data_IF_340498620968
#
_entry.id   IF_340498620968
#
_cell.length_a   1.000
_cell.length_b   1.000
_cell.length_c   1.000
_cell.angle_alpha   90.00
_cell.angle_beta   90.00
_cell.angle_gamma   90.00
#
_symmetry.space_group_name_H-M   'P 1'
#
loop_
_entity.id
_entity.type
_entity.pdbx_description
1 polymer ?
#
# COMPACT_ATOMS: atom_id res chain seq x y z
N UNK A 1 -18.17 -15.55 0.25
CA UNK A 1 -17.16 -15.06 1.48
C UNK A 1 -16.44 -13.57 1.03
N UNK A 2 -16.13 -13.50 -0.36
CA UNK A 2 -15.68 -11.96 -0.80
C UNK A 2 -15.98 -10.60 0.02
N UNK A 3 -16.97 -10.17 0.50
CA UNK A 3 -17.73 -9.71 2.25
C UNK A 3 -16.35 -9.36 3.03
N UNK A 4 -16.18 -10.26 3.50
CA UNK A 4 -15.18 -10.62 4.72
C UNK A 4 -13.42 -10.11 4.57
N UNK A 5 -13.30 -10.54 2.93
CA UNK A 5 -11.95 -10.42 2.68
C UNK A 5 -11.82 -8.50 2.35
N UNK A 6 -12.53 -8.33 1.79
CA UNK A 6 -12.41 -6.47 1.28
C UNK A 6 -12.48 -5.86 2.73
N UNK A 7 -13.50 -6.29 3.87
CA UNK A 7 -13.00 -5.76 4.61
C UNK A 7 -11.80 -5.91 5.58
N UNK A 8 -11.48 -6.36 5.68
CA UNK A 8 -9.58 -6.62 5.94
C UNK A 8 -8.60 -6.07 5.06
N UNK A 9 -8.38 -6.13 4.18
CA UNK A 9 -8.28 -4.96 3.49
C UNK A 9 -7.82 -3.79 3.21
N UNK A 10 -9.20 -3.55 3.23
CA UNK A 10 -9.58 -2.04 3.49
C UNK A 10 -8.90 -1.59 4.31
N UNK A 11 -9.08 -1.96 5.57
CA UNK A 11 -8.53 -1.80 6.95
C UNK A 11 -7.24 -1.74 6.92
N UNK A 12 -6.44 -2.60 6.33
CA UNK A 12 -4.83 -2.99 6.32
C UNK A 12 -4.67 -1.91 5.50
N UNK A 13 -5.17 -1.04 4.64
CA UNK A 13 -4.76 -0.17 3.42
C UNK A 13 -5.10 0.90 4.37
N UNK A 14 -5.93 1.21 5.25
CA UNK A 14 -6.03 2.59 6.12
C UNK A 14 -4.88 2.43 7.16
N UNK A 15 -4.82 1.18 7.46
CA UNK A 15 -3.72 1.64 8.36
C UNK A 15 -2.03 1.26 7.91
N UNK A 16 -1.93 1.28 6.70
CA UNK A 16 -0.89 1.29 5.74
C UNK A 16 -0.68 2.85 5.35
N UNK A 17 -1.70 3.33 5.61
CA UNK A 17 -1.90 5.24 5.14
C UNK A 17 -1.22 5.65 6.25
N UNK A 18 -1.83 5.57 7.76
CA UNK A 18 -1.20 5.75 8.74
C UNK A 18 0.16 5.72 8.77
N UNK A 19 0.36 4.87 9.09
CA UNK A 19 1.98 4.30 9.21
C UNK A 19 2.68 5.17 7.81
N UNK A 20 2.23 5.55 6.92
CA UNK A 20 3.21 5.96 5.81
C UNK A 20 3.52 7.68 6.32
N UNK A 21 2.53 7.94 6.76
CA UNK A 21 1.76 9.32 7.08
C UNK A 21 2.53 9.76 8.81
N UNK A 22 3.03 8.87 9.56
CA UNK A 22 2.73 8.89 10.92
C UNK A 22 1.93 9.43 11.48
N UNK A 23 0.37 8.71 11.26
CA UNK A 23 -0.65 8.76 11.93
C UNK A 23 -0.68 8.17 13.16
N UNK A 24 -0.77 8.71 14.56
CA UNK A 24 -1.13 7.68 15.62
C UNK A 24 0.42 7.06 16.35
N UNK A 25 1.75 7.66 15.39
CA UNK A 25 3.15 7.47 15.76
C UNK A 25 4.30 7.93 14.90
N UNK A 26 5.15 7.71 14.64
CA UNK A 26 6.39 8.15 14.05
C UNK A 26 6.05 7.07 12.91
N UNK A 27 6.56 7.86 11.50
CA UNK A 27 6.39 7.36 10.45
C UNK A 27 7.45 6.01 10.36
N UNK A 28 6.82 5.11 9.82
CA UNK A 28 7.14 3.32 9.46
C UNK A 28 6.92 3.45 8.12
N UNK A 29 7.83 3.48 7.23
CA UNK A 29 7.51 3.31 5.55
C UNK A 29 7.49 1.36 5.48
N UNK A 30 8.12 0.79 6.15
CA UNK A 30 8.58 -1.05 6.67
C UNK A 30 6.79 -1.36 6.54
N UNK A 31 6.44 -0.90 7.73
CA UNK A 31 5.17 -1.47 7.79
C UNK A 31 3.97 -0.92 6.77
N UNK A 32 4.09 0.07 6.56
CA UNK A 32 3.00 0.57 5.46
C UNK A 32 3.26 0.06 3.92
N UNK A 33 4.60 -0.57 3.46
CA UNK A 33 4.43 -1.61 2.88
C UNK A 33 4.15 -2.88 2.73
N UNK A 34 4.30 -3.57 4.47
CA UNK A 34 3.92 -4.68 4.36
C UNK A 34 2.71 -5.39 4.24
N UNK A 35 1.82 -3.79 4.89
CA UNK A 35 0.28 -3.80 5.36
C UNK A 35 -0.41 -3.70 3.63
N UNK A 36 0.59 -2.75 2.32
CA UNK A 36 0.10 -2.73 1.28
C UNK A 36 0.28 -3.84 0.81
N UNK A 37 1.26 -4.59 0.83
CA UNK A 37 1.32 -5.82 0.25
C UNK A 37 0.54 -6.67 0.46
N UNK A 38 -0.21 -7.16 1.59
CA UNK A 38 -0.91 -7.96 2.30
C UNK A 38 -2.64 -7.28 1.59
N UNK A 39 -2.66 -6.38 1.20
CA UNK A 39 -3.97 -6.00 0.55
C UNK A 39 -4.15 -6.01 -0.82
N UNK A 40 -2.91 -6.10 -1.33
CA UNK A 40 -2.93 -6.61 -2.55
C UNK A 40 -2.93 -7.65 -3.26
N UNK A 41 -2.18 -8.64 -2.33
CA UNK A 41 -2.41 -9.75 -2.17
C UNK A 41 -3.84 -10.83 -2.07
N UNK A 42 -4.55 -9.81 -1.21
CA UNK A 42 -6.20 -9.89 -1.08
C UNK A 42 -7.02 -9.02 -2.53
N UNK A 43 -6.48 -8.66 -3.15
CA UNK A 43 -6.75 -7.98 -4.48
C UNK A 43 -7.43 -6.93 -4.23
N UNK A 44 -6.79 -5.65 -3.30
CA UNK A 44 -7.26 -4.25 -3.18
C UNK A 44 -6.52 -3.29 -3.94
N UNK A 45 -7.09 -3.18 -4.96
CA UNK A 45 -6.41 -2.18 -6.34
C UNK A 45 -6.38 -0.92 -5.52
N UNK A 46 -6.63 -0.20 -4.21
CA UNK A 46 -6.07 0.93 -3.86
C UNK A 46 -4.69 0.97 -3.08
N UNK A 47 -5.15 -0.51 -2.19
CA UNK A 47 -3.17 -0.99 -2.34
C UNK A 47 -2.35 -0.41 -3.40
N UNK A 48 -2.65 -1.15 -4.05
CA UNK A 48 -1.81 -1.42 -5.44
C UNK A 48 -1.06 0.18 -5.99
N UNK A 49 -2.11 1.19 -5.75
CA UNK A 49 -2.02 2.43 -5.87
C UNK A 49 -1.03 3.35 -4.67
N UNK A 50 -1.10 2.71 -3.05
CA UNK A 50 -0.51 3.31 -2.43
C UNK A 50 0.82 2.71 -2.53
N UNK A 51 1.22 1.55 -2.56
CA UNK A 51 2.66 0.76 -2.97
C UNK A 51 3.25 1.39 -4.22
N UNK A 52 2.13 1.42 -5.32
CA UNK A 52 3.16 2.36 -6.57
C UNK A 52 3.66 4.00 -6.21
N UNK A 53 2.62 4.85 -4.81
CA UNK A 53 2.84 5.75 -4.81
C UNK A 53 4.52 5.73 -4.22
N UNK A 54 4.18 5.02 -2.98
CA UNK A 54 5.70 4.82 -1.97
C UNK A 54 7.03 4.71 -3.55
N UNK A 55 6.93 3.72 -4.43
CA UNK A 55 8.04 3.53 -4.72
C UNK A 55 8.63 4.84 -5.96
N UNK A 56 7.24 5.32 -6.38
CA UNK A 56 7.51 6.55 -6.95
C UNK A 56 8.12 7.76 -6.26
N UNK A 57 8.15 7.71 -4.58
CA UNK A 57 8.46 9.13 -3.90
C UNK A 57 9.83 8.32 -3.20
N UNK A 58 10.48 7.10 -3.36
CA UNK A 58 11.25 6.42 -2.69
C UNK A 58 10.90 6.72 -1.15
N UNK A 59 9.45 6.46 -1.07
CA UNK A 59 9.33 6.19 0.33
C UNK A 59 9.52 4.71 1.13
N UNK A 60 10.28 4.28 1.98
CA UNK A 60 10.80 2.95 2.26
C UNK A 60 11.76 2.42 1.94
N UNK A 61 12.59 2.73 0.52
CA UNK A 61 13.23 2.34 -0.25
C UNK A 61 13.80 3.83 -0.98
N UNK A 62 14.56 2.77 -2.34
CA UNK A 62 14.56 3.98 -2.84
C UNK A 62 13.57 4.24 -4.34
N UNK A 63 14.04 5.25 -4.98
CA UNK A 63 13.00 5.29 -6.42
C UNK A 63 12.77 4.00 -7.35
N UNK A 64 11.33 3.63 -7.38
CA UNK A 64 11.63 2.51 -8.65
C UNK A 64 10.39 2.90 -9.37
N UNK A 65 10.50 3.58 -10.55
CA UNK A 65 9.26 4.02 -11.48
C UNK A 65 9.19 3.06 -12.46
N UNK A 66 9.66 2.21 -12.84
CA UNK A 66 9.17 0.96 -13.31
C UNK A 66 8.41 0.27 -12.71
N UNK A 67 8.66 -0.27 -11.32
CA UNK A 67 7.50 -0.89 -10.49
C UNK A 67 6.26 0.21 -10.07
N UNK A 68 6.32 0.97 -9.86
CA UNK A 68 5.71 2.06 -9.93
C UNK A 68 4.32 2.25 -10.47
N UNK A 69 4.85 1.80 -12.16
CA UNK A 69 4.14 2.35 -13.27
C UNK A 69 3.51 1.07 -13.34
N UNK A 70 3.87 -0.18 -12.98
CA UNK A 70 3.56 -1.73 -13.08
C UNK A 70 1.82 -1.72 -11.70
N UNK A 71 2.37 -1.22 -10.96
CA UNK A 71 1.45 -0.78 -9.96
C UNK A 71 0.11 -0.59 -10.26
N UNK A 72 0.37 0.80 -10.86
CA UNK A 72 -0.70 1.74 -11.04
C UNK A 72 -1.65 0.91 -12.19
N UNK A 73 -0.92 0.71 -13.14
CA UNK A 73 -1.77 -0.63 -14.23
C UNK A 73 -2.43 -1.68 -13.80
N UNK A 74 -1.95 -1.86 -12.64
CA UNK A 74 -2.53 -3.05 -11.90
C UNK A 74 -4.22 -2.56 -11.36
N UNK A 75 -4.20 -1.26 -10.86
CA UNK A 75 -4.92 -1.17 -10.32
C UNK A 75 -5.97 -0.69 -10.94
N UNK A 76 -5.96 -0.17 -12.48
CA UNK A 76 -7.52 0.51 -13.50
C UNK A 76 -8.00 -1.07 -13.54
#
# INVERSE_FOLDING_TARGET
EMAIELGDASAMYNRAVMHRHGQGGPVNYLEAIRLYEMAIDDGYASAMFGRAFMHQNGQGGPVNYPEAIRLYEMAI
#
